data_IF_782084344529
#
_entry.id   IF_782084344529
#
_cell.length_a   1.000
_cell.length_b   1.000
_cell.length_c   1.000
_cell.angle_alpha   90.00
_cell.angle_beta   90.00
_cell.angle_gamma   90.00
#
_symmetry.space_group_name_H-M   'P 1'
#
loop_
_entity.id
_entity.type
_entity.pdbx_description
1 polymer ?
#
# COMPACT_ATOMS: atom_id res chain seq x y z
N UNK A 1 -29.22 42.78 -23.10
CA UNK A 1 -29.84 41.66 -23.51
C UNK A 1 -29.99 40.82 -22.27
N UNK A 2 -30.55 40.61 -20.98
CA UNK A 2 -31.56 40.42 -20.69
C UNK A 2 -31.05 38.51 -20.79
N UNK A 3 -31.19 38.14 -19.41
CA UNK A 3 -32.32 37.47 -18.26
C UNK A 3 -32.28 35.66 -18.69
N UNK A 4 -32.67 35.25 -17.18
CA UNK A 4 -32.63 34.65 -16.22
C UNK A 4 -32.04 33.45 -15.55
N UNK A 5 -32.43 33.51 -14.46
CA UNK A 5 -31.83 32.24 -13.66
C UNK A 5 -33.48 31.62 -13.32
N UNK A 6 -33.44 30.03 -13.17
CA UNK A 6 -33.89 29.07 -12.79
C UNK A 6 -34.50 28.94 -11.83
N UNK A 7 -35.90 28.86 -11.20
CA UNK A 7 -36.22 28.57 -10.13
C UNK A 7 -37.36 27.44 -9.91
N UNK A 8 -37.40 26.91 -8.70
CA UNK A 8 -38.39 26.12 -7.65
C UNK A 8 -38.57 24.68 -7.99
N UNK A 9 -38.87 23.96 -7.28
CA UNK A 9 -39.82 23.25 -6.88
C UNK A 9 -39.57 22.59 -5.69
N UNK A 10 -40.34 23.31 -4.31
CA UNK A 10 -40.83 23.15 -2.90
C UNK A 10 -41.39 22.02 -3.00
N UNK A 11 -42.03 20.92 -2.60
CA UNK A 11 -43.08 20.26 -2.38
C UNK A 11 -43.40 20.63 -0.77
N UNK A 12 -44.66 21.13 -0.79
CA UNK A 12 -45.38 21.40 0.53
C UNK A 12 -46.08 20.48 0.70
N UNK A 13 -45.58 19.74 2.01
CA UNK A 13 -46.93 18.97 2.97
C UNK A 13 -47.79 19.85 3.87
N UNK A 14 -49.25 19.99 3.74
CA UNK A 14 -50.43 21.22 4.64
C UNK A 14 -51.09 20.23 5.10
N UNK A 15 -52.21 20.36 6.53
CA UNK A 15 -53.19 19.62 6.91
C UNK A 15 -52.79 18.80 8.06
N UNK A 16 -53.57 18.80 9.34
CA UNK A 16 -54.65 19.92 9.50
C UNK A 16 -54.21 19.93 11.14
N UNK A 17 -53.90 21.75 11.52
CA UNK A 17 -54.06 21.75 12.82
C UNK A 17 -55.62 21.68 13.25
N UNK A 18 -56.07 21.46 14.65
CA UNK A 18 -56.98 21.40 15.61
C UNK A 18 -56.36 21.99 16.70
N UNK A 19 -56.91 23.92 17.04
CA UNK A 19 -56.41 24.27 18.45
C UNK A 19 -57.96 24.69 18.78
N UNK A 20 -58.07 24.62 20.13
CA UNK A 20 -58.89 25.56 21.15
C UNK A 20 -59.66 24.57 21.69
N UNK A 21 -60.01 25.18 22.85
CA UNK A 21 -60.03 26.13 24.03
C UNK A 21 -60.43 25.42 25.32
N UNK A 22 -59.88 26.27 26.09
CA UNK A 22 -60.49 26.51 27.12
C UNK A 22 -61.84 27.15 27.65
N UNK A 23 -62.44 26.15 28.35
CA UNK A 23 -64.15 27.18 29.13
C UNK A 23 -63.98 26.73 30.45
N UNK A 24 -64.02 27.27 31.34
CA UNK A 24 -64.49 27.72 32.69
C UNK A 24 -66.07 27.43 32.97
N UNK A 25 -66.62 26.59 33.64
CA UNK A 25 -67.75 26.67 34.27
C UNK A 25 -67.90 26.94 35.62
N UNK A 26 -68.15 28.19 35.94
CA UNK A 26 -68.90 28.14 37.51
C UNK A 26 -70.34 28.46 37.17
N UNK A 27 -70.90 27.62 38.17
CA UNK A 27 -72.14 27.62 38.20
C UNK A 27 -73.16 27.24 39.36
N UNK A 28 -73.42 28.46 40.09
CA UNK A 28 -73.99 28.81 41.63
C UNK A 28 -75.35 27.84 41.17
N UNK A 29 -75.43 27.22 42.53
CA UNK A 29 -77.29 27.52 43.09
C UNK A 29 -78.00 26.53 42.71
N UNK A 30 -78.72 25.98 43.14
CA UNK A 30 -80.47 25.50 43.96
C UNK A 30 -81.11 24.58 43.46
N UNK A 31 -81.76 24.25 44.42
CA UNK A 31 -83.31 23.70 44.57
C UNK A 31 -83.56 22.40 45.28
N UNK A 32 -84.09 22.10 45.79
CA UNK A 32 -84.85 21.00 46.99
C UNK A 32 -84.57 19.26 47.03
N UNK A 33 -84.31 19.23 48.03
CA UNK A 33 -85.41 18.15 49.05
C UNK A 33 -86.01 17.19 48.57
N UNK A 34 -85.16 16.32 49.61
CA UNK A 34 -85.89 15.08 50.44
C UNK A 34 -84.78 14.58 50.98
N UNK A 35 -85.33 14.12 52.66
CA UNK A 35 -84.57 13.76 53.39
C UNK A 35 -84.49 12.20 53.61
N UNK A 36 -83.28 11.29 53.78
CA UNK A 36 -83.02 10.36 53.92
C UNK A 36 -81.59 9.97 55.15
N UNK A 37 -82.12 9.62 55.41
CA UNK A 37 -81.45 8.86 57.28
C UNK A 37 -80.05 8.31 56.48
N UNK A 38 -78.86 8.98 57.42
CA UNK A 38 -77.25 9.21 57.36
C UNK A 38 -77.27 7.75 57.67
N UNK A 39 -76.83 7.14 56.86
CA UNK A 39 -75.99 5.84 56.88
C UNK A 39 -74.20 5.80 56.81
N UNK A 40 -74.08 6.32 57.76
CA UNK A 40 -72.32 6.48 58.64
C UNK A 40 -71.58 5.33 57.33
N UNK A 41 -70.98 5.82 56.09
CA UNK A 41 -70.31 4.26 55.63
C UNK A 41 -69.50 5.31 55.40
N UNK A 42 -68.74 4.09 56.28
CA UNK A 42 -66.50 4.18 56.71
C UNK A 42 -66.25 4.48 55.66
N UNK A 43 -66.07 5.82 54.84
CA UNK A 43 -64.76 5.58 53.60
C UNK A 43 -63.41 5.27 54.53
N UNK A 44 -62.65 4.40 54.18
CA UNK A 44 -61.69 3.53 54.24
C UNK A 44 -60.84 4.78 52.93
N UNK A 45 -60.01 5.43 53.88
CA UNK A 45 -58.92 6.18 53.23
C UNK A 45 -57.65 5.25 53.58
N UNK A 46 -57.89 5.00 51.83
CA UNK A 46 -56.50 4.29 51.98
C UNK A 46 -55.47 5.22 51.72
N UNK A 47 -54.45 4.49 52.36
CA UNK A 47 -53.03 5.78 52.77
C UNK A 47 -52.18 5.43 50.99
N UNK A 48 -52.37 6.71 50.50
CA UNK A 48 -51.65 6.86 49.25
C UNK A 48 -50.16 6.56 49.56
N UNK A 49 -49.50 5.42 48.95
CA UNK A 49 -48.32 5.10 49.32
C UNK A 49 -47.52 6.13 48.70
N UNK A 50 -47.72 7.26 48.21
CA UNK A 50 -47.15 7.95 47.03
C UNK A 50 -45.75 8.51 46.93
N UNK A 51 -44.79 8.59 48.23
CA UNK A 51 -43.63 9.44 48.84
C UNK A 51 -42.57 8.16 47.82
N UNK A 52 -42.59 7.41 48.24
CA UNK A 52 -41.93 6.63 47.91
C UNK A 52 -41.40 5.51 46.21
N UNK A 53 -41.98 5.78 45.08
CA UNK A 53 -41.79 5.63 44.27
C UNK A 53 -41.41 7.10 43.71
N UNK A 54 -41.33 7.83 43.69
CA UNK A 54 -40.13 9.10 43.77
C UNK A 54 -38.85 8.79 43.67
N UNK A 55 -38.40 8.27 44.95
CA UNK A 55 -37.44 8.02 45.30
C UNK A 55 -36.71 7.16 44.02
N UNK A 56 -37.36 6.15 44.37
CA UNK A 56 -37.16 5.02 42.56
C UNK A 56 -36.84 5.37 41.68
N UNK A 57 -37.85 6.59 41.18
CA UNK A 57 -37.90 6.84 40.07
C UNK A 57 -36.15 7.88 39.85
N UNK A 58 -36.16 8.31 40.78
CA UNK A 58 -34.84 9.54 40.92
C UNK A 58 -33.84 8.40 40.64
N UNK A 59 -34.12 7.67 41.25
CA UNK A 59 -32.80 7.00 41.41
C UNK A 59 -32.40 5.94 40.63
N UNK A 60 -33.52 5.60 39.17
CA UNK A 60 -33.39 4.70 38.65
C UNK A 60 -33.09 5.52 37.21
N UNK A 61 -33.40 6.45 37.00
CA UNK A 61 -32.98 7.73 36.05
C UNK A 61 -31.69 8.20 36.38
N UNK A 62 -30.61 8.41 37.25
CA UNK A 62 -29.69 8.72 37.33
C UNK A 62 -28.71 7.20 37.45
N UNK A 63 -29.27 5.96 37.57
CA UNK A 63 -28.65 4.67 37.20
C UNK A 63 -28.43 4.44 35.71
N UNK A 64 -29.51 4.70 34.98
CA UNK A 64 -29.98 4.57 33.67
C UNK A 64 -28.83 5.83 32.83
N UNK A 65 -29.18 6.27 33.25
CA UNK A 65 -28.16 7.91 32.63
C UNK A 65 -26.35 7.90 32.84
N UNK A 66 -26.01 6.84 34.05
CA UNK A 66 -24.81 6.35 34.35
C UNK A 66 -24.32 5.32 33.38
N UNK A 67 -25.36 4.55 32.96
CA UNK A 67 -25.23 3.59 32.19
C UNK A 67 -25.07 3.85 30.69
N UNK A 68 -25.78 4.66 30.51
CA UNK A 68 -25.78 5.51 28.94
C UNK A 68 -24.67 6.38 28.91
N UNK A 69 -24.02 6.93 29.67
CA UNK A 69 -22.26 7.79 29.74
C UNK A 69 -21.33 6.66 29.42
N UNK A 70 -21.47 5.50 30.16
CA UNK A 70 -19.98 4.54 30.02
C UNK A 70 -20.37 4.27 28.52
N UNK A 71 -21.53 3.71 28.17
CA UNK A 71 -21.94 3.16 26.35
C UNK A 71 -21.16 3.89 26.04
N UNK A 72 -21.02 5.39 25.69
CA UNK A 72 -20.59 6.37 25.18
C UNK A 72 -19.24 6.49 24.98
N UNK A 73 -18.75 6.44 25.91
CA UNK A 73 -17.12 6.61 26.64
C UNK A 73 -16.50 5.31 26.10
N UNK A 74 -17.23 4.11 26.17
CA UNK A 74 -16.97 2.63 25.84
C UNK A 74 -17.02 2.54 24.25
N UNK A 75 -17.77 3.34 23.50
CA UNK A 75 -18.51 3.58 21.96
C UNK A 75 -16.94 4.60 21.49
N UNK A 76 -16.78 5.03 22.27
CA UNK A 76 -15.64 6.17 21.71
C UNK A 76 -14.03 5.53 21.84
N UNK A 77 -14.13 4.55 22.62
CA UNK A 77 -12.93 4.15 22.63
C UNK A 77 -12.78 3.04 22.22
N UNK A 78 -13.66 2.23 21.40
CA UNK A 78 -13.65 1.54 20.57
C UNK A 78 -13.73 2.01 19.19
N UNK A 79 -14.19 2.91 18.98
CA UNK A 79 -13.83 4.05 17.86
C UNK A 79 -12.16 3.86 17.44
N UNK A 80 -12.06 4.84 18.54
CA UNK A 80 -10.25 5.07 18.72
C UNK A 80 -9.60 4.34 18.32
N UNK A 81 -9.83 2.33 18.89
CA UNK A 81 -9.22 1.73 19.03
C UNK A 81 -8.87 0.94 17.79
N UNK A 82 -10.46 0.99 16.66
CA UNK A 82 -10.49 0.53 15.22
C UNK A 82 -9.29 1.55 14.99
N UNK A 83 -9.16 2.76 14.42
CA UNK A 83 -8.74 4.17 14.09
C UNK A 83 -6.97 3.82 14.18
N UNK A 84 -6.89 3.17 15.31
CA UNK A 84 -5.38 2.87 15.54
C UNK A 84 -4.90 2.28 14.89
N UNK A 85 -5.78 1.36 14.77
CA UNK A 85 -5.91 -0.12 13.75
C UNK A 85 -5.05 0.10 12.25
N UNK A 86 -6.29 0.60 12.58
CA UNK A 86 -5.98 1.22 10.63
C UNK A 86 -4.83 2.04 10.43
N UNK A 87 -4.77 3.01 11.71
CA UNK A 87 -3.32 3.75 11.54
C UNK A 87 -1.90 2.88 11.54
N UNK A 88 -2.01 1.65 12.30
CA UNK A 88 -0.98 0.61 12.56
C UNK A 88 -0.52 0.11 11.18
N UNK A 89 -1.64 -0.68 10.45
CA UNK A 89 -1.84 -1.54 9.65
C UNK A 89 -1.38 -0.91 8.16
N UNK A 90 -1.57 0.37 8.16
CA UNK A 90 -1.15 1.56 6.94
C UNK A 90 0.54 1.65 6.93
N UNK A 91 0.87 2.45 8.63
CA UNK A 91 2.13 2.49 9.10
C UNK A 91 2.90 1.22 8.66
N UNK A 92 2.54 0.27 9.16
CA UNK A 92 3.67 -1.40 9.00
C UNK A 92 3.51 -1.32 7.79
N UNK A 93 2.79 -1.34 6.75
CA UNK A 93 2.96 -1.64 5.20
C UNK A 93 3.71 -0.56 4.55
N UNK A 94 3.84 0.65 5.19
CA UNK A 94 4.46 1.97 4.58
C UNK A 94 5.82 1.50 5.02
N UNK A 95 5.95 0.91 6.52
CA UNK A 95 7.53 0.95 6.52
C UNK A 95 8.36 -0.36 6.12
N UNK A 96 7.40 -1.29 5.57
CA UNK A 96 7.91 -2.13 4.90
C UNK A 96 8.26 -2.46 3.46
N UNK A 97 7.62 -1.40 2.49
CA UNK A 97 7.73 -0.92 1.22
C UNK A 97 9.47 -0.02 1.56
N UNK A 98 9.80 0.45 2.88
CA UNK A 98 10.95 1.34 2.64
C UNK A 98 12.31 0.29 3.14
N UNK A 99 11.91 -0.82 3.35
CA UNK A 99 12.64 -1.95 3.79
C UNK A 99 14.17 -2.10 2.75
N UNK A 100 13.76 -2.05 1.94
CA UNK A 100 14.97 -2.39 0.87
C UNK A 100 15.88 -0.99 1.14
N UNK A 101 15.40 0.16 0.82
CA UNK A 101 16.19 1.56 1.34
C UNK A 101 16.55 2.12 2.16
N UNK A 102 16.52 1.06 3.51
CA UNK A 102 17.07 1.21 4.35
C UNK A 102 16.44 1.25 5.66
N UNK A 103 16.94 1.67 7.17
CA UNK A 103 16.04 1.62 8.28
C UNK A 103 15.85 2.75 8.27
N UNK A 104 15.92 3.91 8.09
CA UNK A 104 15.91 5.37 8.21
C UNK A 104 14.40 5.88 7.22
N UNK A 105 14.83 5.09 6.02
CA UNK A 105 13.53 5.01 4.48
C UNK A 105 12.26 4.77 5.09
N UNK A 106 12.78 3.20 5.60
CA UNK A 106 10.85 2.43 6.23
C UNK A 106 10.61 3.21 7.14
N UNK A 107 11.62 3.92 8.60
CA UNK A 107 10.84 4.36 9.58
C UNK A 107 10.01 5.76 8.84
N UNK A 108 10.88 6.90 8.30
CA UNK A 108 10.31 7.89 7.71
C UNK A 108 8.94 7.67 6.87
N UNK A 109 8.96 6.54 6.17
CA UNK A 109 7.99 6.22 5.62
C UNK A 109 6.41 5.91 6.74
N UNK A 110 7.30 5.07 7.73
CA UNK A 110 6.02 4.84 8.74
C UNK A 110 5.97 5.71 9.20
N UNK A 111 6.40 6.49 10.06
CA UNK A 111 5.94 7.97 10.73
C UNK A 111 4.92 8.47 9.66
N UNK A 112 5.76 9.28 8.23
CA UNK A 112 4.55 10.00 7.57
C UNK A 112 3.57 9.50 7.07
N UNK A 113 3.02 7.97 7.08
CA UNK A 113 1.89 7.67 6.75
C UNK A 113 0.82 7.32 8.28
N UNK A 114 1.54 7.03 9.24
CA UNK A 114 0.91 7.45 10.20
C UNK A 114 0.20 8.90 10.84
N UNK A 115 1.22 9.67 10.72
CA UNK A 115 0.87 11.25 10.48
C UNK A 115 -0.09 11.78 9.87
N UNK A 116 -0.51 11.26 9.02
CA UNK A 116 -1.69 11.40 8.16
C UNK A 116 -3.03 10.65 8.10
N UNK A 117 -2.86 9.97 9.22
CA UNK A 117 -3.95 9.30 10.13
C UNK A 117 -4.52 9.49 11.21
N UNK A 118 -5.73 10.08 11.65
CA UNK A 118 -6.34 10.46 12.99
C UNK A 118 -6.75 9.66 13.73
N UNK A 119 -6.96 9.59 14.57
CA UNK A 119 -7.48 9.17 16.31
C UNK A 119 -7.76 9.97 17.03
N UNK A 120 -9.45 10.14 16.90
CA UNK A 120 -10.42 11.13 17.65
C UNK A 120 -10.05 12.40 17.06
N UNK A 121 -9.71 12.34 15.75
CA UNK A 121 -9.21 13.63 15.42
C UNK A 121 -8.06 13.96 15.53
N UNK A 122 -7.03 13.21 16.19
CA UNK A 122 -5.47 14.06 16.41
C UNK A 122 -4.66 13.00 15.69
N UNK A 123 -3.88 13.64 14.89
CA UNK A 123 -2.66 12.70 14.25
C UNK A 123 -2.32 11.90 15.26
N UNK A 124 -1.65 10.42 14.60
CA UNK A 124 -1.16 9.23 15.33
C UNK A 124 0.90 9.96 15.20
N UNK A 125 1.57 9.96 15.99
CA UNK A 125 2.63 10.26 16.20
C UNK A 125 2.89 8.88 16.56
N UNK A 126 3.93 8.36 15.93
CA UNK A 126 5.13 7.19 16.17
C UNK A 126 6.40 8.03 16.28
N UNK A 127 6.87 6.48 17.85
CA UNK A 127 8.17 7.32 18.09
C UNK A 127 9.46 6.33 17.48
N UNK A 128 10.00 6.71 16.79
CA UNK A 128 10.82 6.44 16.02
C UNK A 128 11.55 4.63 16.27
N UNK A 129 11.94 4.61 17.37
CA UNK A 129 12.84 3.57 17.83
C UNK A 129 12.06 2.99 19.15
N UNK A 130 10.88 3.45 19.66
CA UNK A 130 10.15 2.54 20.41
C UNK A 130 8.98 2.17 20.20
N UNK A 131 8.48 2.40 18.85
CA UNK A 131 6.94 2.07 18.00
C UNK A 131 7.03 0.89 16.72
N UNK A 132 8.92 1.50 16.39
CA UNK A 132 8.71 0.37 15.03
C UNK A 132 9.70 -0.49 14.90
N UNK A 133 9.84 -1.25 14.96
CA UNK A 133 10.12 -3.04 15.04
C UNK A 133 10.47 -3.64 14.31
N UNK A 134 11.74 -3.88 13.71
CA UNK A 134 12.09 -4.67 12.41
C UNK A 134 12.60 -5.86 12.63
N UNK A 135 12.19 -6.85 11.88
CA UNK A 135 11.84 -8.22 12.11
C UNK A 135 12.29 -9.16 10.83
N UNK A 136 12.58 -10.56 11.50
CA UNK A 136 11.96 -11.98 10.55
C UNK A 136 10.66 -11.97 10.75
N UNK A 137 9.81 -12.40 9.89
CA UNK A 137 8.16 -12.90 9.90
C UNK A 137 8.81 -14.48 9.19
N UNK A 138 8.41 -15.54 9.89
CA UNK A 138 8.41 -16.93 9.42
C UNK A 138 6.68 -17.14 9.03
N UNK A 139 6.42 -17.36 7.80
CA UNK A 139 5.35 -17.62 7.47
C UNK A 139 4.92 -19.48 7.60
N UNK A 140 6.05 -20.19 7.78
CA UNK A 140 5.72 -21.61 8.37
C UNK A 140 5.45 -21.48 9.40
N UNK A 141 6.43 -20.77 10.70
CA UNK A 141 6.26 -20.76 11.88
C UNK A 141 5.33 -20.20 12.42
N UNK A 142 4.58 -18.78 12.03
CA UNK A 142 4.18 -18.17 12.07
C UNK A 142 5.09 -17.06 13.39
N UNK A 143 6.33 -16.76 12.99
CA UNK A 143 6.67 -16.19 14.50
C UNK A 143 7.07 -14.77 13.86
N UNK A 144 7.02 -13.88 14.70
CA UNK A 144 7.70 -12.67 14.37
C UNK A 144 8.98 -12.76 15.39
N UNK A 145 10.43 -12.72 14.92
CA UNK A 145 11.81 -12.14 15.51
C UNK A 145 12.35 -10.82 15.45
N UNK A 146 12.45 -10.01 16.40
CA UNK A 146 12.93 -8.54 16.26
C UNK A 146 14.33 -8.84 15.77
N UNK A 147 14.63 -7.99 15.05
CA UNK A 147 16.28 -7.89 14.93
C UNK A 147 16.55 -6.46 15.26
N UNK A 148 17.63 -6.48 16.08
CA UNK A 148 18.67 -5.27 16.08
C UNK A 148 19.66 -4.91 16.19
N UNK A 149 20.44 -3.55 16.25
CA UNK A 149 22.08 -3.13 15.55
C UNK A 149 21.53 -3.40 14.14
N UNK A 150 22.63 -3.91 13.47
CA UNK A 150 22.91 -4.13 11.91
C UNK A 150 21.90 -5.09 11.30
N UNK A 151 21.60 -5.87 12.16
CA UNK A 151 20.34 -7.08 11.46
C UNK A 151 19.24 -6.42 10.79
N UNK A 152 19.07 -5.19 11.28
CA UNK A 152 17.29 -4.69 10.90
C UNK A 152 17.83 -4.32 8.89
N UNK A 153 18.67 -4.07 8.52
CA UNK A 153 19.67 -4.20 7.28
C UNK A 153 18.84 -5.17 6.62
N UNK A 154 18.70 -6.63 7.03
CA UNK A 154 17.85 -7.60 6.90
C UNK A 154 16.61 -7.83 7.31
N UNK A 155 15.84 -6.80 7.49
CA UNK A 155 14.20 -7.48 8.01
C UNK A 155 13.77 -7.86 6.54
N UNK A 156 12.80 -8.58 6.50
CA UNK A 156 11.70 -8.69 6.16
C UNK A 156 10.19 -8.48 6.17
N UNK A 157 10.10 -7.84 7.67
CA UNK A 157 9.36 -7.35 8.28
C UNK A 157 9.04 -6.71 8.64
N UNK A 158 8.12 -5.54 9.42
CA UNK A 158 8.11 -4.45 10.35
C UNK A 158 6.98 -4.51 11.15
N UNK A 159 6.71 -4.80 12.61
CA UNK A 159 5.89 -4.33 13.00
C UNK A 159 6.05 -2.94 13.87
N UNK A 160 4.29 -2.92 13.89
CA UNK A 160 4.52 -0.98 13.63
C UNK A 160 3.59 -0.99 15.35
N UNK A 161 3.05 -0.76 16.19
CA UNK A 161 2.53 -0.02 17.58
C UNK A 161 2.06 1.57 18.03
N UNK A 162 1.18 1.81 17.35
CA UNK A 162 0.99 2.78 17.79
C UNK A 162 0.00 2.99 19.09
N UNK A 163 0.20 4.07 19.10
CA UNK A 163 0.13 4.29 20.73
C UNK A 163 -0.81 5.89 21.57
N UNK A 164 -2.03 6.02 22.20
CA UNK A 164 -2.43 6.81 22.87
C UNK A 164 -2.43 6.40 24.54
N UNK A 165 -1.55 6.85 25.15
CA UNK A 165 -1.42 7.11 26.40
C UNK A 165 -1.13 7.85 27.28
N UNK A 166 -1.46 7.94 28.88
CA UNK A 166 -0.82 8.68 29.52
C UNK A 166 1.00 8.90 29.70
N UNK A 167 1.80 8.03 29.50
CA UNK A 167 2.85 7.79 29.38
C UNK A 167 3.48 8.53 27.95
N UNK A 168 2.64 8.55 26.97
CA UNK A 168 3.02 9.25 25.49
C UNK A 168 2.33 11.12 26.28
N UNK A 169 1.79 11.36 27.10
CA UNK A 169 0.96 12.97 27.54
C UNK A 169 -0.31 12.84 26.19
N UNK A 170 -0.72 11.74 25.73
CA UNK A 170 -1.77 11.63 24.75
C UNK A 170 -2.94 11.06 25.20
N UNK A 171 -3.12 10.30 26.43
CA UNK A 171 -4.48 9.30 26.88
C UNK A 171 -5.64 10.06 25.89
N UNK A 172 -6.80 9.03 25.42
CA UNK A 172 -8.16 9.35 25.24
C UNK A 172 -8.58 9.51 26.20
N UNK A 173 -9.19 11.29 26.17
CA UNK A 173 -10.11 11.62 27.28
C UNK A 173 -11.46 11.07 27.29
N UNK A 174 -11.57 10.63 28.58
CA UNK A 174 -13.42 10.11 28.78
C UNK A 174 -14.09 11.17 29.01
N UNK A 175 -15.14 11.48 28.32
CA UNK A 175 -15.94 12.63 28.88
C UNK A 175 -16.83 12.63 30.40
N UNK A 176 -17.45 11.24 30.33
CA UNK A 176 -18.02 11.17 31.81
C UNK A 176 -17.13 10.04 32.77
N UNK A 177 -16.46 9.56 32.24
CA UNK A 177 -15.83 8.87 32.93
C UNK A 177 -14.87 9.36 34.52
N UNK A 178 -14.62 10.90 34.34
CA UNK A 178 -14.76 12.01 35.31
C UNK A 178 -15.51 11.18 36.37
N UNK A 179 -17.03 10.96 36.16
CA UNK A 179 -18.07 10.60 37.45
C UNK A 179 -17.27 9.53 38.25
N UNK A 180 -16.68 8.39 37.74
CA UNK A 180 -16.16 7.49 38.21
C UNK A 180 -14.51 7.29 38.58
N UNK A 181 -14.20 8.60 38.32
CA UNK A 181 -12.69 8.55 39.35
C UNK A 181 -11.66 8.52 37.99
N UNK A 182 -12.27 8.26 36.37
CA UNK A 182 -11.54 7.98 35.62
C UNK A 182 -11.72 9.27 34.02
N UNK A 183 -10.62 9.79 34.06
CA UNK A 183 -10.96 11.24 33.26
C UNK A 183 -10.05 10.56 31.78
N UNK A 184 -9.38 9.58 31.35
CA UNK A 184 -8.82 8.84 30.51
C UNK A 184 -8.66 7.77 30.52
N UNK A 185 -8.75 7.01 29.06
CA UNK A 185 -8.29 5.77 28.89
C UNK A 185 -6.84 5.42 28.00
N UNK A 186 -6.13 4.46 28.20
CA UNK A 186 -5.40 4.14 27.37
C UNK A 186 -5.51 3.41 26.30
N UNK A 187 -5.15 3.73 25.25
CA UNK A 187 -5.68 2.82 23.91
C UNK A 187 -4.58 2.16 23.17
N UNK A 188 -4.27 1.03 22.59
CA UNK A 188 -2.99 0.85 21.48
C UNK A 188 -3.60 -0.07 20.35
N UNK A 189 -2.92 -0.19 19.06
CA UNK A 189 -2.60 -0.84 18.50
C UNK A 189 -1.60 -1.38 17.73
N UNK A 190 -1.12 -2.65 17.67
CA UNK A 190 -0.19 -2.96 16.83
C UNK A 190 -0.53 -3.95 15.27
N UNK A 191 -0.14 -3.69 14.39
CA UNK A 191 0.17 -4.65 13.50
C UNK A 191 2.13 -5.03 12.26
N UNK A 192 1.59 -5.98 12.15
CA UNK A 192 3.08 -6.60 11.40
C UNK A 192 2.79 -6.28 10.09
N UNK A 193 3.59 -5.93 9.12
CA UNK A 193 3.69 -6.17 8.00
C UNK A 193 4.77 -6.93 7.26
N UNK A 194 4.99 -7.48 6.66
CA UNK A 194 5.85 -8.60 5.73
C UNK A 194 6.01 -8.57 4.13
N UNK A 195 7.08 -8.51 3.73
CA UNK A 195 7.58 -8.86 2.07
C UNK A 195 7.04 -10.43 2.34
N UNK A 196 6.36 -10.51 1.20
CA UNK A 196 6.12 -12.18 0.28
C UNK A 196 6.72 -11.98 -0.89
N UNK A 197 8.02 -12.87 -0.90
CA UNK A 197 8.49 -13.53 -2.30
C UNK A 197 7.56 -13.65 -3.03
N UNK A 198 7.86 -13.54 -4.12
CA UNK A 198 6.92 -14.09 -5.73
C UNK A 198 7.81 -14.69 -6.51
N UNK A 199 7.59 -15.86 -7.64
CA UNK A 199 7.69 -16.11 -8.53
C UNK A 199 7.06 -16.46 -9.86
N UNK A 200 7.82 -15.80 -11.24
CA UNK A 200 7.29 -16.48 -11.70
C UNK A 200 7.92 -16.29 -13.63
N UNK A 201 7.76 -16.93 -13.94
CA UNK A 201 8.35 -17.58 -15.11
C UNK A 201 7.58 -16.53 -16.78
N UNK A 202 8.94 -16.36 -16.78
CA UNK A 202 8.42 -15.07 -18.59
C UNK A 202 8.97 -15.98 -19.78
N UNK A 203 8.86 -15.96 -20.69
CA UNK A 203 9.35 -16.40 -22.63
C UNK A 203 9.91 -14.94 -22.78
N UNK A 204 11.14 -14.75 -22.99
CA UNK A 204 12.06 -13.69 -23.56
C UNK A 204 11.92 -14.03 -25.36
N UNK A 205 11.36 -13.59 -26.36
CA UNK A 205 11.75 -14.21 -27.31
C UNK A 205 12.86 -13.19 -27.89
N UNK A 206 13.37 -13.95 -29.42
CA UNK A 206 14.87 -13.00 -29.48
C UNK A 206 14.84 -11.90 -29.94
N UNK A 207 13.32 -12.10 -30.62
CA UNK A 207 12.68 -10.61 -31.00
C UNK A 207 12.49 -9.23 -30.06
N UNK A 208 13.32 -9.34 -29.15
CA UNK A 208 12.74 -8.48 -27.95
C UNK A 208 13.43 -7.40 -27.77
N UNK A 209 13.03 -6.02 -28.48
CA UNK A 209 14.14 -5.33 -28.38
C UNK A 209 13.97 -4.81 -26.94
N UNK A 210 14.88 -4.17 -26.10
CA UNK A 210 14.65 -3.74 -24.44
C UNK A 210 14.25 -1.95 -24.40
N UNK A 211 14.33 -1.71 -25.86
CA UNK A 211 14.45 -0.01 -25.98
C UNK A 211 13.41 0.44 -26.92
N UNK A 212 12.43 -0.30 -26.78
CA UNK A 212 11.28 -0.32 -26.92
C UNK A 212 10.47 -0.81 -25.58
N UNK A 213 10.82 -0.79 -24.92
CA UNK A 213 10.12 -1.01 -23.17
C UNK A 213 9.26 0.38 -22.71
N UNK A 214 8.04 -0.49 -22.64
CA UNK A 214 7.03 1.16 -22.01
C UNK A 214 7.05 2.08 -23.05
N UNK A 215 7.06 1.57 -24.18
CA UNK A 215 6.77 3.02 -25.51
C UNK A 215 5.47 2.28 -26.00
N UNK A 216 4.65 3.29 -26.16
CA UNK A 216 3.55 3.23 -27.14
C UNK A 216 3.38 2.28 -27.92
N UNK A 217 2.42 1.66 -28.29
CA UNK A 217 2.33 0.77 -29.77
C UNK A 217 2.18 1.69 -30.84
N UNK A 218 3.54 0.96 -32.03
CA UNK A 218 3.74 1.69 -33.12
C UNK A 218 5.10 2.58 -33.23
N UNK A 219 5.76 3.04 -31.91
CA UNK A 219 6.87 3.73 -32.14
C UNK A 219 7.84 2.94 -32.67
N UNK A 220 8.76 3.94 -33.47
CA UNK A 220 9.40 2.63 -34.28
C UNK A 220 10.98 3.31 -33.72
N UNK A 221 11.96 1.99 -33.90
CA UNK A 221 12.88 2.27 -33.19
C UNK A 221 14.33 2.73 -33.92
N UNK A 222 15.27 2.75 -34.13
CA UNK A 222 16.52 2.83 -34.33
C UNK A 222 16.96 2.23 -35.13
N UNK A 223 16.98 2.25 -36.54
CA UNK A 223 17.50 1.20 -37.98
C UNK A 223 18.65 2.27 -38.22
N UNK A 224 19.77 1.56 -39.16
CA UNK A 224 20.60 1.90 -40.24
C UNK A 224 19.92 1.62 -41.21
N UNK A 225 20.48 2.80 -42.38
CA UNK A 225 19.65 2.61 -43.57
C UNK A 225 19.89 1.49 -44.63
N UNK A 226 19.14 1.03 -44.81
CA UNK A 226 18.51 -0.45 -45.58
C UNK A 226 18.43 -1.47 -44.47
N UNK A 227 18.26 -1.52 -43.29
CA UNK A 227 17.77 -2.38 -42.36
C UNK A 227 16.12 -2.08 -42.02
N UNK A 228 15.51 -3.08 -41.42
CA UNK A 228 14.00 -2.70 -41.61
C UNK A 228 14.48 -2.45 -39.74
N UNK A 229 13.38 -1.49 -39.22
CA UNK A 229 13.62 -0.99 -38.20
C UNK A 229 12.49 -1.93 -36.96
N UNK A 230 12.95 -2.18 -36.15
CA UNK A 230 11.50 -2.66 -35.38
C UNK A 230 10.57 -1.55 -34.26
N UNK A 231 9.59 -2.33 -34.44
CA UNK A 231 8.27 -1.79 -34.24
C UNK A 231 7.79 -2.20 -33.12
N UNK A 232 7.50 -1.10 -31.73
CA UNK A 232 6.66 -1.12 -30.46
C UNK A 232 5.77 -2.03 -30.92
N UNK A 233 5.02 -3.58 -30.59
CA UNK A 233 4.16 -3.85 -30.52
C UNK A 233 4.23 -4.98 -29.29
N UNK A 234 2.75 -5.73 -29.04
CA UNK A 234 2.91 -6.83 -27.60
C UNK A 234 4.31 -7.73 -27.56
N UNK A 235 4.45 -7.73 -28.93
CA UNK A 235 5.38 -9.28 -28.62
C UNK A 235 7.09 -8.30 -28.90
N UNK A 236 7.45 -7.07 -29.29
CA UNK A 236 8.38 -6.84 -28.93
C UNK A 236 9.43 -6.03 -28.12
N UNK A 237 8.51 -6.05 -26.74
CA UNK A 237 9.13 -6.06 -25.20
C UNK A 237 8.37 -7.20 -23.99
N UNK A 238 9.33 -7.35 -23.49
CA UNK A 238 8.42 -8.54 -22.26
C UNK A 238 8.41 -7.95 -21.15
N UNK A 239 7.39 -7.63 -20.76
CA UNK A 239 6.99 -7.26 -19.04
C UNK A 239 6.64 -8.06 -18.42
N UNK A 240 7.53 -7.96 -17.01
CA UNK A 240 7.58 -9.16 -16.66
C UNK A 240 6.23 -8.97 -14.95
N UNK A 241 5.19 -9.92 -15.28
CA UNK A 241 4.11 -9.90 -14.83
C UNK A 241 3.87 -10.64 -13.39
N UNK A 242 3.04 -10.19 -12.64
CA UNK A 242 2.77 -11.18 -11.53
C UNK A 242 3.59 -11.31 -10.54
N UNK A 243 4.24 -10.34 -10.75
CA UNK A 243 5.50 -9.36 -9.48
C UNK A 243 5.18 -8.11 -9.34
N UNK A 244 5.32 -7.76 -7.98
CA UNK A 244 6.05 -5.96 -8.06
C UNK A 244 6.90 -5.67 -7.85
N UNK A 245 7.44 -4.76 -8.49
CA UNK A 245 8.59 -4.33 -7.96
C UNK A 245 8.98 -3.53 -6.34
N UNK A 246 9.48 -3.59 -5.98
CA UNK A 246 9.82 -2.90 -4.38
C UNK A 246 10.97 -2.20 -4.17
N UNK A 247 11.02 -1.00 -4.41
CA UNK A 247 12.65 -0.31 -4.40
C UNK A 247 13.43 -0.87 -3.28
N UNK A 248 14.57 -0.88 -3.49
CA UNK A 248 15.62 -1.25 -2.89
C UNK A 248 15.47 -2.80 -2.39
N UNK A 249 14.48 -3.43 -2.82
CA UNK A 249 14.73 -5.28 -2.56
C UNK A 249 15.19 -5.54 -3.76
N UNK A 250 15.47 -6.99 -3.33
CA UNK A 250 16.51 -8.08 -4.29
C UNK A 250 15.36 -8.77 -5.34
N UNK A 251 16.19 -8.70 -6.95
CA UNK A 251 15.45 -9.80 -7.82
C UNK A 251 16.30 -10.20 -8.09
N UNK A 252 16.67 -11.82 -8.01
CA UNK A 252 17.24 -12.97 -8.78
C UNK A 252 16.31 -13.31 -10.01
N UNK A 253 17.09 -14.15 -10.74
CA UNK A 253 17.01 -14.88 -12.23
C UNK A 253 17.67 -16.11 -11.81
N UNK A 254 16.43 -16.81 -13.23
CA UNK A 254 17.62 -18.03 -13.52
C UNK A 254 16.98 -18.49 -14.79
N UNK A 255 18.03 -18.51 -15.82
CA UNK A 255 17.35 -18.45 -16.57
C UNK A 255 18.18 -19.25 -18.07
N UNK A 256 17.05 -19.92 -18.75
CA UNK A 256 17.66 -21.55 -19.61
C UNK A 256 17.11 -20.77 -21.30
N UNK A 257 17.24 -21.68 -21.76
CA UNK A 257 17.07 -21.45 -23.53
C UNK A 257 18.49 -20.73 -24.12
N UNK A 258 18.47 -20.57 -25.22
CA UNK A 258 18.99 -20.02 -26.36
C UNK A 258 18.66 -18.88 -27.17
N UNK A 259 19.13 -17.90 -27.67
CA UNK A 259 18.84 -16.74 -28.69
C UNK A 259 20.20 -16.57 -29.51
N UNK A 260 19.63 -16.04 -31.14
CA UNK A 260 20.73 -15.32 -31.81
C UNK A 260 20.49 -14.33 -32.49
N UNK A 261 21.20 -13.60 -32.86
CA UNK A 261 21.16 -11.91 -33.23
C UNK A 261 21.00 -12.09 -35.12
N UNK A 262 21.06 -13.17 -35.73
CA UNK A 262 21.54 -13.70 -37.15
C UNK A 262 20.77 -14.91 -37.38
N UNK A 263 19.80 -14.93 -38.41
CA UNK A 263 19.00 -15.97 -38.28
C UNK A 263 19.80 -17.36 -38.95
N UNK A 264 21.25 -16.58 -39.50
CA UNK A 264 22.10 -17.98 -39.94
C UNK A 264 23.47 -18.50 -38.50
N UNK A 265 23.35 -18.08 -38.02
CA UNK A 265 24.25 -18.17 -36.56
C UNK A 265 23.46 -19.10 -35.15
N UNK A 266 24.37 -19.94 -34.83
CA UNK A 266 24.24 -20.98 -34.04
C UNK A 266 23.83 -19.85 -32.67
N UNK A 267 22.31 -19.98 -32.03
CA UNK A 267 21.92 -19.70 -30.89
C UNK A 267 23.20 -20.32 -29.68
N UNK A 268 22.77 -19.07 -28.60
CA UNK A 268 23.66 -19.10 -27.85
C UNK A 268 23.33 -19.07 -26.25
N UNK A 269 24.17 -19.21 -25.28
CA UNK A 269 22.94 -19.27 -24.22
C UNK A 269 22.75 -18.29 -22.98
N UNK A 270 22.08 -17.67 -22.41
CA UNK A 270 21.96 -16.73 -21.97
C UNK A 270 23.38 -15.57 -21.46
N UNK A 271 23.87 -15.80 -21.32
CA UNK A 271 25.33 -14.94 -20.76
C UNK A 271 25.54 -14.58 -22.32
N UNK A 272 24.97 -14.87 -23.64
CA UNK A 272 25.50 -14.49 -24.90
C UNK A 272 26.50 -15.11 -25.51
N UNK A 273 27.23 -14.75 -26.50
CA UNK A 273 28.91 -14.43 -27.47
C UNK A 273 29.76 -14.28 -26.66
N UNK A 274 30.08 -14.41 -25.47
CA UNK A 274 31.12 -14.12 -25.24
C UNK A 274 32.58 -14.06 -25.58
N UNK A 275 32.41 -15.09 -26.59
CA UNK A 275 33.73 -15.07 -27.40
C UNK A 275 33.76 -14.52 -29.09
N UNK A 276 32.17 -13.46 -28.91
CA UNK A 276 32.49 -12.81 -30.60
C UNK A 276 33.30 -11.16 -30.69
N UNK A 277 34.25 -11.38 -31.97
CA UNK A 277 35.20 -10.48 -32.00
C UNK A 277 34.59 -9.08 -31.69
N UNK A 278 33.52 -8.99 -31.27
CA UNK A 278 33.47 -7.12 -30.53
C UNK A 278 32.04 -7.84 -29.79
N UNK A 279 32.08 -7.10 -28.92
CA UNK A 279 30.94 -6.68 -27.41
C UNK A 279 30.25 -6.01 -28.43
N UNK A 280 28.70 -5.66 -28.27
CA UNK A 280 27.90 -4.59 -28.85
C UNK A 280 27.35 -3.43 -28.14
N UNK A 281 27.82 -2.72 -28.41
CA UNK A 281 26.86 -1.31 -27.81
C UNK A 281 26.23 -1.02 -28.91
N UNK A 282 24.88 -0.67 -28.11
CA UNK A 282 23.49 0.17 -28.59
C UNK A 282 24.10 0.88 -29.34
N UNK A 283 24.01 1.07 -31.11
CA UNK A 283 23.65 2.41 -31.44
C UNK A 283 24.75 3.35 -31.69
N UNK A 284 25.97 2.87 -31.65
CA UNK A 284 27.27 3.70 -31.10
C UNK A 284 27.17 4.86 -29.99
N UNK A 285 26.96 3.58 -28.76
CA UNK A 285 26.76 4.47 -27.52
C UNK A 285 25.60 5.25 -27.28
N UNK A 286 24.68 5.42 -28.33
CA UNK A 286 23.44 6.80 -28.31
C UNK A 286 22.23 6.18 -27.45
N UNK A 287 21.49 6.22 -26.12
CA UNK A 287 19.92 6.32 -25.73
C UNK A 287 19.23 6.22 -27.07
N UNK A 288 18.04 5.73 -26.96
CA UNK A 288 17.13 5.55 -27.52
C UNK A 288 16.01 4.99 -26.38
N UNK A 289 14.80 6.54 -27.21
CA UNK A 289 13.28 6.41 -26.38
C UNK A 289 13.86 6.66 -25.11
N UNK A 290 14.29 7.81 -24.34
CA UNK A 290 14.95 7.81 -22.52
C UNK A 290 15.47 6.14 -21.99
N UNK A 291 16.03 5.37 -23.14
CA UNK A 291 16.79 4.36 -22.04
C UNK A 291 18.17 4.29 -22.74
N UNK A 292 18.66 4.10 -21.79
CA UNK A 292 20.41 4.35 -21.94
C UNK A 292 20.95 3.32 -22.61
N UNK A 293 21.73 3.37 -23.40
CA UNK A 293 22.65 1.97 -23.79
C UNK A 293 23.50 1.47 -22.80
N UNK A 294 23.68 -0.01 -23.38
CA UNK A 294 23.94 -1.05 -23.37
C UNK A 294 25.51 -0.92 -23.84
N UNK A 295 26.42 -1.51 -23.34
CA UNK A 295 27.17 -2.57 -24.07
C UNK A 295 27.75 -3.91 -23.61
N UNK A 296 27.07 -4.69 -24.01
CA UNK A 296 27.26 -6.31 -23.67
C UNK A 296 27.20 -7.19 -24.85
N UNK A 297 28.05 -8.79 -24.07
CA UNK A 297 28.08 -9.68 -25.18
C UNK A 297 26.73 -9.49 -26.27
N UNK A 298 26.59 -9.93 -27.16
CA UNK A 298 25.95 -9.95 -28.50
C UNK A 298 25.10 -11.14 -27.76
N UNK A 299 23.73 -11.68 -28.07
CA UNK A 299 23.03 -12.37 -27.85
C UNK A 299 22.28 -12.48 -26.45
N UNK A 300 23.05 -11.91 -25.10
CA UNK A 300 22.96 -11.92 -23.69
C UNK A 300 21.22 -11.21 -23.60
N UNK A 301 20.96 -11.82 -22.07
CA UNK A 301 19.53 -11.99 -21.52
C UNK A 301 19.89 -10.59 -21.02
N UNK A 302 18.99 -9.78 -21.12
CA UNK A 302 19.40 -8.41 -20.69
C UNK A 302 17.92 -7.54 -19.69
N UNK A 303 18.18 -7.02 -19.19
CA UNK A 303 16.78 -6.41 -18.58
C UNK A 303 16.63 -4.83 -18.29
N UNK A 304 15.68 -4.32 -18.04
CA UNK A 304 15.36 -2.64 -17.22
C UNK A 304 14.29 -2.25 -16.39
N UNK A 305 14.83 -1.51 -15.84
CA UNK A 305 13.68 -1.21 -14.59
C UNK A 305 13.04 0.13 -15.10
N UNK A 306 11.87 0.29 -15.41
CA UNK A 306 11.29 1.84 -15.70
C UNK A 306 9.81 1.86 -14.51
N UNK A 307 9.44 3.41 -13.84
CA UNK A 307 8.75 3.78 -13.69
C UNK A 307 7.49 3.52 -14.31
N UNK A 308 6.22 4.14 -13.96
CA UNK A 308 5.10 3.77 -14.77
C UNK A 308 5.05 5.17 -15.88
N UNK A 309 5.93 5.88 -15.90
CA UNK A 309 5.83 7.09 -16.75
C UNK A 309 6.57 6.51 -18.38
N UNK A 310 5.96 6.90 -19.83
CA UNK A 310 6.52 6.69 -20.55
C UNK A 310 8.32 7.28 -20.58
N UNK A 311 9.08 6.29 -21.11
CA UNK A 311 10.29 6.92 -20.70
C UNK A 311 11.32 7.57 -21.59
N UNK A 312 11.16 8.19 -22.51
CA UNK A 312 11.34 9.26 -23.29
C UNK A 312 11.07 10.75 -23.01
N UNK A 313 10.34 10.66 -21.96
CA UNK A 313 9.75 11.93 -21.70
C UNK A 313 11.06 12.68 -20.69
N UNK A 314 11.81 12.00 -20.37
CA UNK A 314 13.08 12.42 -19.62
C UNK A 314 14.04 12.00 -20.07
N UNK A 315 15.59 12.67 -19.93
CA UNK A 315 16.39 11.72 -20.72
C UNK A 315 17.17 10.98 -19.68
N UNK A 316 17.98 10.00 -21.17
CA UNK A 316 18.71 8.54 -20.25
C UNK A 316 19.38 8.84 -19.26
N UNK A 317 20.03 8.37 -18.54
CA UNK A 317 20.74 8.23 -17.60
C UNK A 317 22.33 7.53 -17.92
N UNK A 318 23.40 7.69 -18.06
CA UNK A 318 24.35 7.11 -18.42
C UNK A 318 24.39 5.50 -18.74
N UNK A 319 25.04 4.99 -19.81
CA UNK A 319 24.87 3.68 -20.46
C UNK A 319 25.88 2.63 -19.10
N UNK A 320 25.75 2.02 -19.26
CA UNK A 320 26.13 0.52 -18.13
C UNK A 320 27.18 -0.36 -19.59
N UNK A 321 28.46 -0.80 -19.17
CA UNK A 321 29.58 -1.16 -19.89
C UNK A 321 29.73 -2.34 -19.26
N UNK A 322 29.62 -3.69 -19.49
CA UNK A 322 29.41 -5.30 -19.84
C UNK A 322 30.55 -6.06 -20.36
N UNK A 323 31.24 -5.25 -21.14
CA UNK A 323 32.36 -5.87 -22.08
C UNK A 323 33.62 -6.73 -21.88
N UNK A 324 34.13 -6.75 -20.26
CA UNK A 324 34.69 -7.74 -19.68
C UNK A 324 34.06 -8.89 -18.90
N UNK A 325 34.63 -9.50 -18.87
CA UNK A 325 34.86 -10.83 -17.94
C UNK A 325 34.17 -10.65 -16.05
N UNK A 326 35.33 -9.67 -16.08
CA UNK A 326 35.02 -8.91 -14.16
C UNK A 326 33.70 -8.13 -14.20
N UNK A 327 33.17 -7.04 -15.59
CA UNK A 327 32.43 -6.38 -14.93
C UNK A 327 30.87 -7.15 -14.91
N UNK A 328 31.03 -8.47 -15.61
CA UNK A 328 29.43 -9.50 -15.99
C UNK A 328 29.78 -10.25 -14.37
N UNK A 329 31.25 -10.52 -13.81
CA UNK A 329 31.04 -11.71 -12.77
C UNK A 329 30.94 -10.61 -11.26
N UNK A 330 29.67 -10.13 -10.94
CA UNK A 330 29.43 -9.31 -9.86
C UNK A 330 28.00 -9.98 -8.92
N UNK A 331 28.71 -9.64 -7.49
CA UNK A 331 27.73 -10.39 -6.31
C UNK A 331 26.20 -9.68 -6.50
N UNK A 332 26.20 -8.31 -6.53
CA UNK A 332 25.12 -7.47 -6.27
C UNK A 332 25.16 -6.27 -7.58
N UNK A 333 24.36 -6.01 -8.16
CA UNK A 333 24.03 -4.47 -9.27
C UNK A 333 23.13 -3.70 -8.98
N UNK A 334 23.13 -2.46 -9.05
CA UNK A 334 22.56 -1.64 -8.37
C UNK A 334 21.77 -0.38 -9.85
N UNK A 335 21.25 -0.64 -10.57
CA UNK A 335 20.75 -0.23 -11.98
C UNK A 335 19.77 0.62 -11.54
N UNK A 336 20.45 2.17 -12.32
CA UNK A 336 19.01 2.91 -12.06
C UNK A 336 18.03 2.45 -13.31
N UNK A 337 16.62 3.58 -13.01
CA UNK A 337 15.97 3.40 -13.91
C UNK A 337 16.26 3.79 -15.19
N UNK A 338 15.50 3.05 -16.29
CA UNK A 338 15.85 3.50 -17.98
C UNK A 338 17.51 3.28 -17.94
N UNK A 339 18.22 2.63 -17.18
CA UNK A 339 19.21 1.84 -17.16
C UNK A 339 19.34 0.28 -18.08
N UNK A 340 19.50 -0.32 -19.14
CA UNK A 340 19.47 -1.37 -19.57
C UNK A 340 20.73 -2.32 -18.95
N UNK A 341 20.67 -3.28 -17.93
CA UNK A 341 21.69 -3.89 -17.47
C UNK A 341 21.67 -5.58 -18.03
N UNK A 342 23.01 -6.23 -18.00
CA UNK A 342 23.36 -7.93 -18.45
C UNK A 342 22.65 -8.55 -17.29
N UNK A 343 21.95 -9.35 -17.44
CA UNK A 343 21.12 -10.38 -16.65
C UNK A 343 22.16 -11.79 -16.61
N UNK A 344 22.42 -11.81 -17.93
CA UNK A 344 22.96 -13.47 -18.28
C UNK A 344 22.22 -14.46 -17.68
N UNK A 345 23.11 -15.72 -17.45
CA UNK A 345 22.18 -16.77 -16.68
C UNK A 345 21.41 -16.25 -15.60
N UNK A 346 21.94 -15.19 -14.78
CA UNK A 346 22.01 -14.70 -13.48
C UNK A 346 22.74 -15.25 -12.31
N UNK A 347 23.89 -15.61 -12.46
CA UNK A 347 25.05 -15.97 -11.91
C UNK A 347 25.92 -15.79 -12.43
N UNK A 348 27.24 -15.66 -11.29
CA UNK A 348 28.44 -15.17 -11.03
C UNK A 348 29.57 -16.69 -11.90
N UNK A 349 30.77 -16.31 -11.99
CA UNK A 349 31.25 -17.49 -12.74
C UNK A 349 31.67 -18.61 -11.81
N UNK A 350 31.65 -18.25 -10.31
CA UNK A 350 31.92 -19.62 -9.20
C UNK A 350 30.49 -20.21 -9.24
N UNK A 351 29.48 -19.86 -9.80
CA UNK A 351 28.07 -20.45 -10.13
C UNK A 351 27.14 -20.05 -8.72
N UNK A 352 27.85 -18.89 -7.89
CA UNK A 352 26.70 -18.46 -6.92
C UNK A 352 25.62 -17.51 -7.61
N UNK A 353 24.80 -16.83 -7.00
CA UNK A 353 23.73 -16.60 -7.83
C UNK A 353 24.22 -14.56 -7.68
N UNK A 354 23.70 -13.86 -8.57
CA UNK A 354 23.48 -12.61 -9.00
C UNK A 354 22.18 -12.14 -8.38
N UNK A 355 22.23 -10.85 -7.48
CA UNK A 355 21.50 -9.95 -6.99
C UNK A 355 21.05 -8.62 -7.96
N UNK A 356 20.01 -8.38 -7.56
CA UNK A 356 19.41 -7.32 -8.65
C UNK A 356 18.67 -6.25 -7.87
N UNK A 357 19.38 -5.08 -7.49
CA UNK A 357 18.89 -4.13 -6.47
C UNK A 357 17.66 -3.45 -7.57
N UNK A 358 16.73 -3.31 -6.79
CA UNK A 358 15.22 -2.73 -7.93
C UNK A 358 15.73 -1.15 -7.28
N UNK A 359 15.85 -0.05 -8.69
CA UNK A 359 15.96 0.94 -8.36
C UNK A 359 14.84 1.83 -7.26
N UNK A 360 15.23 3.11 -7.12
CA UNK A 360 13.84 3.75 -6.27
C UNK A 360 12.95 4.46 -7.32
N UNK A 361 11.97 4.37 -7.35
CA UNK A 361 10.72 4.76 -8.70
C UNK A 361 10.28 3.43 -9.33
N UNK A 362 11.30 2.26 -9.93
CA UNK A 362 10.85 1.37 -10.34
C UNK A 362 9.52 0.53 -10.65
N UNK A 363 8.77 0.22 -10.79
CA UNK A 363 7.12 -0.18 -10.96
C UNK A 363 7.52 -1.47 -11.65
N UNK A 364 7.91 -1.69 -13.18
CA UNK A 364 8.05 -2.02 -13.71
C UNK A 364 9.22 -2.98 -14.26
N UNK A 365 9.77 -3.86 -14.68
CA UNK A 365 10.50 -4.46 -15.33
C UNK A 365 10.76 -5.17 -16.50
N UNK A 366 11.41 -4.81 -17.34
CA UNK A 366 11.23 -5.17 -18.46
C UNK A 366 12.38 -5.88 -19.18
N UNK A 367 12.62 -7.68 -20.04
CA UNK A 367 13.64 -7.83 -20.55
C UNK A 367 13.64 -8.00 -22.08
N UNK A 368 14.61 -8.38 -22.81
CA UNK A 368 14.70 -8.04 -23.77
C UNK A 368 16.67 -9.01 -24.24
N UNK A 369 16.76 -8.96 -25.27
CA UNK A 369 17.71 -9.66 -25.85
C UNK A 369 18.48 -8.16 -25.86
N UNK A 370 20.53 -9.14 -26.02
CA UNK A 370 21.48 -7.94 -26.36
C UNK A 370 21.56 -8.20 -27.73
N UNK A 371 21.44 -6.71 -28.89
CA UNK A 371 21.83 -6.88 -30.23
C UNK A 371 22.31 -5.57 -30.90
N UNK A 372 22.52 -5.27 -31.77
CA UNK A 372 23.03 -3.51 -31.67
C UNK A 372 21.76 -2.70 -32.61
N UNK A 373 21.15 -3.42 -33.30
CA UNK A 373 19.85 -3.04 -34.40
C UNK A 373 19.01 -4.08 -34.58
N UNK A 374 17.92 -3.78 -35.06
CA UNK A 374 16.83 -4.97 -36.24
C UNK A 374 17.09 -6.58 -35.66
N UNK A 375 16.32 -5.94 -33.76
CA UNK A 375 15.87 -7.37 -33.25
C UNK A 375 14.73 -8.56 -34.21
N UNK A 376 13.99 -8.12 -34.81
CA UNK A 376 13.00 -8.57 -35.29
C UNK A 376 13.72 -9.28 -36.71
N UNK A 377 14.67 -9.84 -36.88
CA UNK A 377 15.61 -10.96 -37.40
C UNK A 377 15.96 -12.04 -36.96
N UNK A 378 16.07 -11.60 -35.52
CA UNK A 378 16.78 -12.40 -34.38
C UNK A 378 15.81 -13.58 -34.21
N UNK A 379 16.00 -15.14 -33.41
CA UNK A 379 15.47 -16.34 -33.27
C UNK A 379 16.26 -17.28 -31.69
N UNK A 380 15.12 -17.94 -31.60
CA UNK A 380 15.29 -18.71 -30.40
C UNK A 380 14.65 -17.48 -29.47
N UNK A 381 14.36 -18.23 -27.60
CA UNK A 381 14.07 -17.72 -26.41
C UNK A 381 14.53 -17.98 -25.55
N UNK A 382 14.96 -16.69 -24.50
CA UNK A 382 15.20 -17.56 -23.13
C UNK A 382 13.75 -17.95 -22.45
N UNK A 383 13.65 -18.71 -21.41
CA UNK A 383 12.83 -18.83 -20.65
C UNK A 383 13.58 -18.68 -18.84
N UNK A 384 12.74 -17.51 -18.81
CA UNK A 384 13.12 -17.06 -17.58
C UNK A 384 12.26 -17.27 -16.19
N UNK A 385 13.01 -17.65 -14.84
CA UNK A 385 12.29 -18.09 -14.28
C UNK A 385 12.41 -16.19 -13.05
N UNK A 386 11.71 -15.47 -12.68
CA UNK A 386 12.03 -14.07 -11.99
C UNK A 386 11.34 -14.24 -10.68
N UNK A 387 12.61 -14.77 -9.41
CA UNK A 387 12.79 -14.14 -8.38
C UNK A 387 12.64 -12.98 -7.50
N UNK A 388 11.57 -12.52 -7.37
CA UNK A 388 11.55 -10.79 -6.35
C UNK A 388 10.58 -10.81 -5.23
N UNK A 389 10.86 -10.05 -4.18
CA UNK A 389 9.98 -9.13 -3.08
C UNK A 389 8.21 -8.79 -4.29
N UNK A 390 7.37 -9.75 -3.98
CA UNK A 390 6.44 -9.75 -5.02
C UNK A 390 4.96 -8.72 -3.99
N UNK A 391 5.19 -8.41 -2.98
CA UNK A 391 4.05 -7.77 -2.38
C UNK A 391 4.19 -7.27 -0.74
N UNK A 392 3.69 -6.86 -0.58
CA UNK A 392 3.19 -6.82 1.00
C UNK A 392 2.23 -7.37 1.66
N UNK A 393 2.61 -7.73 2.42
CA UNK A 393 1.21 -8.44 3.26
C UNK A 393 1.58 -8.15 4.89
N UNK A 394 -0.09 -7.51 5.21
CA UNK A 394 -0.52 -7.84 6.82
C UNK A 394 -0.57 -9.07 7.35
N UNK A 395 0.22 -9.28 8.30
CA UNK A 395 0.03 -10.54 8.85
C UNK A 395 -0.88 -10.41 9.82
N UNK A 396 -2.14 -11.20 9.84
CA UNK A 396 -3.62 -11.46 10.73
C UNK A 396 -2.91 -12.66 11.62
#
# INVERSE_FOLDING_TARGET
MSGRPVRTAVATGRCRESGAELSSRIGLFGGHGRGQTVGMRKTRIVPRRSGVAMYYLLASMVGIAGFCTLGVDWGRARLAKSELQAAADAASRAAVSGIGMGVSAAQDRAIGVAAANRVDGVPVALDRDLDIEFGRWSSKDRTFSVLSGWQRAGANAVRVTARRTASRGNPLPLAFGGLVGKSSVNVEASAIATIVGGETVVSVDAKTNPYLAGMPAGTVGIAPPGEDADVATSNSYVLVSGISMIPGSSVHFTVTGACSNDPKVRRVGPDGNVNAKRMFTKWKGMPEHGIAPLTAPPNCLVAVFLSDERPDLSPAPSGLDFSTAKSRDFSTLRPKLKQVFFVGDGRRADGSIQEFIVPEGATRLFMGTMDEFEWNNNHGAFHTTVKAASRIATVK
#
